data_IF_686460097151
#
_entry.id   IF_686460097151
#
_cell.length_a   1.000
_cell.length_b   1.000
_cell.length_c   1.000
_cell.angle_alpha   90.00
_cell.angle_beta   90.00
_cell.angle_gamma   90.00
#
_symmetry.space_group_name_H-M   'P 1'
#
loop_
_entity.id
_entity.type
_entity.pdbx_description
1 polymer ?
#
# COMPACT_ATOMS: atom_id res chain seq x y z
N UNK A 1 -47.67 18.41 -6.95
CA UNK A 1 -46.40 18.09 -7.02
C UNK A 1 -45.69 17.31 -6.07
N UNK A 2 -45.05 16.41 -5.65
CA UNK A 2 -43.86 16.37 -4.30
C UNK A 2 -42.52 17.36 -5.09
N UNK A 3 -41.87 17.66 -3.81
CA UNK A 3 -40.66 17.93 -4.21
C UNK A 3 -39.69 16.70 -4.01
N UNK A 4 -38.50 16.42 -4.70
CA UNK A 4 -37.41 15.68 -4.58
C UNK A 4 -36.02 16.41 -4.16
N UNK A 5 -35.82 16.31 -2.89
CA UNK A 5 -34.23 16.67 -2.77
C UNK A 5 -32.98 15.72 -2.74
N UNK A 6 -31.86 16.09 -2.76
CA UNK A 6 -30.87 15.03 -2.83
C UNK A 6 -29.86 16.27 -2.11
N UNK A 7 -28.60 15.57 -1.37
CA UNK A 7 -27.94 16.33 -0.96
C UNK A 7 -26.67 15.53 -1.58
N UNK A 8 -25.27 16.66 -2.02
CA UNK A 8 -23.76 16.58 -2.37
C UNK A 8 -22.90 17.63 -1.51
N UNK A 9 -22.29 16.52 -1.23
CA UNK A 9 -20.77 17.22 -0.60
C UNK A 9 -19.87 17.99 -1.28
N UNK A 10 -19.10 19.04 -1.20
CA UNK A 10 -18.24 19.15 -2.20
C UNK A 10 -16.81 18.48 -2.21
N UNK A 11 -15.85 18.56 -3.03
CA UNK A 11 -14.90 17.35 -2.91
C UNK A 11 -13.94 17.69 -1.45
N UNK A 12 -13.43 16.64 -0.68
CA UNK A 12 -12.78 17.02 0.48
C UNK A 12 -11.73 16.27 -0.05
N UNK A 13 -10.25 16.72 -0.20
CA UNK A 13 -8.93 16.69 -0.52
C UNK A 13 -8.69 15.33 0.54
N UNK A 14 -8.36 14.43 -0.44
CA UNK A 14 -7.96 12.71 0.72
C UNK A 14 -9.07 12.55 1.20
N UNK A 15 -10.09 12.66 0.59
CA UNK A 15 -11.29 11.58 0.66
C UNK A 15 -12.01 10.96 -0.16
N UNK A 16 -12.76 10.06 -0.34
CA UNK A 16 -13.61 9.32 -0.73
C UNK A 16 -15.38 9.70 -0.26
N UNK A 17 -15.89 10.17 -1.09
CA UNK A 17 -17.58 10.72 -0.25
C UNK A 17 -18.34 9.07 -1.18
N UNK A 18 -18.86 8.79 -0.03
CA UNK A 18 -20.73 8.46 -0.41
C UNK A 18 -21.98 8.68 -0.38
N UNK A 19 -22.65 8.88 -0.78
CA UNK A 19 -24.11 9.24 -0.24
C UNK A 19 -25.13 8.42 -0.37
N UNK A 20 -25.77 8.07 0.50
CA UNK A 20 -26.65 6.94 0.50
C UNK A 20 -28.25 7.04 0.99
N UNK A 21 -28.83 8.51 0.40
CA UNK A 21 -30.33 9.08 0.64
C UNK A 21 -29.19 10.72 1.20
N UNK A 22 -29.44 10.88 2.72
CA UNK A 22 -29.39 11.69 3.14
C UNK A 22 -28.46 12.13 3.83
N UNK A 23 -27.59 10.50 3.81
CA UNK A 23 -26.18 10.06 4.97
C UNK A 23 -25.41 10.49 3.89
N UNK A 24 -23.87 10.67 4.59
CA UNK A 24 -23.10 11.23 3.90
C UNK A 24 -21.48 10.51 4.70
N UNK A 25 -21.33 9.69 4.24
CA UNK A 25 -19.69 9.00 4.60
C UNK A 25 -18.36 9.25 3.68
N UNK A 26 -17.96 9.60 4.55
CA UNK A 26 -16.03 10.44 4.12
C UNK A 26 -15.52 9.11 4.77
N UNK A 27 -14.50 8.17 3.81
CA UNK A 27 -13.54 7.44 3.88
C UNK A 27 -12.29 8.11 3.19
N UNK A 28 -11.17 8.06 3.99
CA UNK A 28 -9.96 8.46 3.84
C UNK A 28 -9.16 7.75 3.20
N UNK A 29 -8.45 8.38 2.21
CA UNK A 29 -8.03 7.81 0.65
C UNK A 29 -6.87 8.56 0.47
N UNK A 30 -5.35 7.28 0.36
CA UNK A 30 -3.94 8.05 0.49
C UNK A 30 -2.93 6.45 -0.28
N UNK A 31 -2.23 6.94 -0.88
CA UNK A 31 -1.25 5.97 -1.67
C UNK A 31 -0.11 6.36 -0.15
N UNK A 32 0.98 4.82 -0.22
CA UNK A 32 2.08 5.12 0.05
C UNK A 32 3.47 3.96 -0.50
N UNK A 33 4.27 3.73 -0.57
CA UNK A 33 5.32 2.91 -0.70
C UNK A 33 6.30 2.69 0.23
N UNK A 34 6.91 0.87 0.02
CA UNK A 34 7.85 0.65 0.96
C UNK A 34 8.77 0.21 0.07
N UNK A 35 9.80 0.54 -0.27
CA UNK A 35 11.46 0.53 -0.69
C UNK A 35 12.40 0.31 0.12
N UNK A 36 13.57 -0.84 -0.50
CA UNK A 36 14.53 -1.10 0.51
C UNK A 36 15.88 -1.43 -0.31
N UNK A 37 16.93 -1.98 0.11
CA UNK A 37 17.76 -2.04 -0.72
C UNK A 37 18.46 -3.63 0.26
N UNK A 38 19.22 -4.42 -0.05
CA UNK A 38 19.93 -6.09 0.32
C UNK A 38 20.77 -5.62 0.65
N UNK A 39 21.98 -5.57 1.57
CA UNK A 39 22.92 -5.59 1.65
C UNK A 39 23.99 -6.57 2.53
N UNK A 40 24.80 -6.93 1.62
CA UNK A 40 25.45 -8.14 2.27
C UNK A 40 26.52 -8.07 2.80
N UNK A 41 27.10 -8.97 3.72
CA UNK A 41 28.09 -8.72 4.84
C UNK A 41 28.61 -9.98 4.72
N UNK A 42 29.58 -10.37 3.74
CA UNK A 42 29.98 -11.50 3.34
C UNK A 42 31.23 -12.04 2.54
N UNK A 43 31.96 -10.77 2.91
CA UNK A 43 33.73 -11.21 2.39
C UNK A 43 33.82 -11.23 1.16
N UNK A 44 34.05 -12.23 0.36
CA UNK A 44 33.66 -12.68 -0.65
C UNK A 44 32.76 -13.06 -1.92
N UNK A 45 31.56 -13.55 -0.79
CA UNK A 45 30.20 -13.36 -1.37
C UNK A 45 30.19 -14.90 -2.11
N UNK A 46 30.91 -15.79 -1.85
CA UNK A 46 31.06 -17.67 -1.54
C UNK A 46 29.83 -17.76 -0.72
N UNK A 47 29.47 -18.80 -2.58
CA UNK A 47 27.98 -19.31 -1.78
C UNK A 47 26.56 -18.24 -1.86
N UNK A 48 26.79 -16.93 -2.19
CA UNK A 48 25.42 -15.84 -2.49
C UNK A 48 24.36 -16.61 -3.82
N UNK A 49 23.06 -16.40 -3.16
CA UNK A 49 22.23 -16.67 -3.85
C UNK A 49 22.14 -16.33 -5.47
N UNK A 50 22.26 -16.31 -6.43
CA UNK A 50 21.42 -15.49 -7.56
C UNK A 50 20.30 -14.01 -7.14
N UNK A 51 19.44 -15.19 -6.67
CA UNK A 51 18.17 -14.27 -6.10
C UNK A 51 17.57 -14.27 -4.58
N UNK A 52 16.74 -13.44 -3.78
CA UNK A 52 15.98 -13.44 -2.83
C UNK A 52 14.25 -13.30 -3.51
N UNK A 53 13.50 -13.80 -2.21
CA UNK A 53 12.56 -13.02 -2.25
C UNK A 53 12.30 -12.46 -1.42
N UNK A 54 11.62 -10.80 -1.03
CA UNK A 54 11.50 -10.07 -0.61
C UNK A 54 9.37 -10.31 -0.50
N UNK A 55 8.75 -10.79 0.78
CA UNK A 55 7.57 -10.88 1.18
C UNK A 55 7.01 -9.27 1.47
N UNK A 56 6.03 -8.76 1.04
CA UNK A 56 5.20 -7.51 1.68
C UNK A 56 4.55 -7.92 2.17
N UNK A 57 4.49 -7.53 3.68
CA UNK A 57 3.35 -8.01 4.58
C UNK A 57 2.08 -6.79 4.67
N UNK A 58 0.97 -7.09 4.26
CA UNK A 58 0.11 -5.42 5.19
C UNK A 58 -0.74 -6.63 7.02
N UNK A 59 -0.64 -5.45 7.49
CA UNK A 59 -1.13 -5.67 8.57
C UNK A 59 -0.66 -7.83 9.22
N UNK A 60 0.29 -8.20 8.61
CA UNK A 60 1.14 -9.48 8.83
C UNK A 60 0.93 -10.37 7.97
N UNK A 61 -0.01 -10.17 7.10
CA UNK A 61 -0.59 -10.99 6.08
C UNK A 61 0.50 -10.52 4.57
N UNK A 62 0.97 -11.47 3.84
CA UNK A 62 1.46 -11.61 2.64
C UNK A 62 0.55 -11.12 1.86
N UNK A 63 0.88 -9.65 0.97
CA UNK A 63 0.14 -9.07 -0.08
C UNK A 63 0.68 -9.36 -1.57
N UNK A 64 2.36 -9.45 -1.14
CA UNK A 64 2.89 -9.39 -2.01
C UNK A 64 4.46 -9.81 -2.31
N UNK A 65 5.22 -10.63 -3.28
CA UNK A 65 6.69 -10.81 -2.94
C UNK A 65 7.49 -10.82 -4.15
N UNK A 66 8.46 -10.14 -4.07
CA UNK A 66 9.21 -9.30 -4.90
C UNK A 66 10.43 -10.28 -5.07
N UNK A 67 11.01 -10.99 -6.78
CA UNK A 67 12.30 -11.56 -6.54
C UNK A 67 13.47 -10.44 -6.97
N UNK A 68 14.23 -10.14 -6.31
CA UNK A 68 15.66 -9.50 -5.80
C UNK A 68 16.59 -10.21 -6.11
N UNK A 69 17.53 -9.34 -7.02
CA UNK A 69 19.11 -10.13 -7.47
C UNK A 69 19.78 -8.88 -7.71
N UNK A 70 21.20 -9.13 -8.10
CA UNK A 70 22.49 -8.40 -8.56
C UNK A 70 21.84 -7.28 -9.88
N UNK A 71 21.03 -8.15 -10.74
CA UNK A 71 20.14 -7.16 -11.60
C UNK A 71 19.79 -5.75 -11.44
N UNK A 72 18.68 -6.10 -10.10
CA UNK A 72 17.88 -5.15 -9.68
C UNK A 72 19.18 -4.09 -8.32
N UNK A 73 20.06 -4.70 -8.65
CA UNK A 73 20.92 -3.66 -7.58
C UNK A 73 20.68 -4.39 -6.13
N UNK A 74 20.10 -5.05 -6.38
CA UNK A 74 19.29 -5.76 -4.91
C UNK A 74 18.74 -4.94 -4.09
N UNK A 75 18.01 -3.90 -5.21
CA UNK A 75 17.07 -2.98 -4.49
C UNK A 75 15.48 -3.48 -4.53
N UNK A 76 14.39 -3.09 -3.79
CA UNK A 76 13.11 -3.46 -4.10
C UNK A 76 11.97 -2.45 -4.05
N UNK A 77 11.06 -1.98 -4.78
CA UNK A 77 10.11 -1.38 -4.34
C UNK A 77 8.71 -1.62 -4.58
N UNK A 78 7.83 -1.65 -3.48
CA UNK A 78 6.44 -2.46 -3.69
C UNK A 78 5.87 -0.49 -3.81
N UNK A 79 4.75 -0.29 -5.19
CA UNK A 79 4.52 1.02 -5.25
C UNK A 79 2.57 0.97 -5.04
N UNK A 80 2.05 2.02 -5.11
CA UNK A 80 0.75 2.35 -4.85
C UNK A 80 0.34 1.52 -3.86
N UNK A 81 0.32 1.08 -2.45
CA UNK A 81 -0.13 0.96 -1.46
C UNK A 81 -0.82 1.82 -1.08
N UNK A 82 -2.41 1.33 -0.94
CA UNK A 82 -3.44 1.51 -0.01
C UNK A 82 -2.87 2.26 1.65
N UNK A 83 -3.03 3.42 2.17
CA UNK A 83 -2.77 3.87 3.26
C UNK A 83 -3.89 3.56 4.45
N UNK A 84 -4.50 3.43 3.54
CA UNK A 84 -6.19 3.11 5.05
C UNK A 84 -6.99 1.82 4.30
N UNK A 85 -7.61 1.38 5.21
CA UNK A 85 -8.37 0.63 5.00
C UNK A 85 -10.38 1.24 4.28
N UNK A 86 -11.28 0.19 3.89
CA UNK A 86 -12.22 0.89 4.17
C UNK A 86 -12.85 1.22 4.98
N UNK A 87 -12.27 1.23 6.48
CA UNK A 87 -13.16 2.25 7.64
C UNK A 87 -12.26 3.26 8.08
N UNK A 88 -11.05 3.71 7.31
CA UNK A 88 -10.39 4.68 6.98
C UNK A 88 -9.25 4.96 8.41
N UNK A 89 -9.01 3.03 8.46
CA UNK A 89 -7.46 2.33 9.50
C UNK A 89 -6.85 2.88 8.69
N UNK A 90 -5.25 2.86 9.50
CA UNK A 90 -3.83 3.64 8.36
C UNK A 90 -3.94 1.40 8.59
N UNK A 91 -3.10 1.10 7.38
CA UNK A 91 -2.12 -0.08 6.84
C UNK A 91 -1.16 -0.03 7.88
N UNK A 92 -0.56 -1.49 8.47
CA UNK A 92 0.82 -1.24 8.59
C UNK A 92 1.17 -2.58 7.81
N UNK A 93 3.00 -1.96 6.99
CA UNK A 93 3.09 -2.56 6.12
C UNK A 93 4.70 -3.17 6.95
N UNK A 94 5.29 -4.27 6.14
CA UNK A 94 6.26 -4.58 7.00
C UNK A 94 7.15 -5.80 5.94
N UNK A 95 8.49 -5.64 5.88
CA UNK A 95 8.94 -6.28 4.73
C UNK A 95 9.53 -8.08 5.81
N UNK A 96 9.41 -9.02 4.88
CA UNK A 96 10.12 -10.07 5.19
C UNK A 96 11.15 -10.86 4.36
#
# INVERSE_FOLDING_TARGET
>A
KAYKYEVKEQPVDGYQTEVHGYDITNTKVGQTKVEGAKTWKDGNGEGRPETIKVDLLQNGQVIATQEVSAASEWKYAFTDLAAYDAEGKTYKYEVK
#
